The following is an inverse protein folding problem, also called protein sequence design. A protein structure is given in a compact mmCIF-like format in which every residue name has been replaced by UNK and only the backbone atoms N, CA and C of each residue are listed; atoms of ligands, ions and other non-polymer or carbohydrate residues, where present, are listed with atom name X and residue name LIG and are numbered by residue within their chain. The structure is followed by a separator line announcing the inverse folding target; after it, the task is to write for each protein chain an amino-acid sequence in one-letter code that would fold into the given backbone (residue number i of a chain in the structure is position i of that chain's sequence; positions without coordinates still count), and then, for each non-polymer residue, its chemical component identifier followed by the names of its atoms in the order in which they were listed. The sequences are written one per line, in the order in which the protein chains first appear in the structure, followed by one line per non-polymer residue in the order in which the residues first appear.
data_IF_219331486871
#
_entry.id   IF_219331486871
#
_cell.length_a   1.000
_cell.length_b   1.000
_cell.length_c   1.000
_cell.angle_alpha   90.00
_cell.angle_beta   90.00
_cell.angle_gamma   90.00
#
_symmetry.space_group_name_H-M   'P 1'
#
loop_
_entity.id
_entity.type
_entity.pdbx_description
1 polymer ?
#
# COMPACT_ATOMS: atom_id res chain seq x y z
N UNK A 1 29.79 33.18 -13.47
CA UNK A 1 30.88 32.05 -12.65
C UNK A 1 29.39 31.23 -11.80
N UNK A 2 28.57 31.93 -11.49
CA UNK A 2 27.77 30.84 -10.73
C UNK A 2 27.06 29.74 -11.64
N UNK A 3 26.92 30.04 -12.90
CA UNK A 3 25.60 29.11 -13.52
C UNK A 3 26.61 27.72 -13.71
N UNK A 4 27.54 27.27 -13.71
CA UNK A 4 28.68 25.89 -13.64
C UNK A 4 28.18 25.02 -12.34
N UNK A 5 27.99 25.87 -11.18
CA UNK A 5 27.96 25.42 -9.53
C UNK A 5 26.29 24.66 -9.69
N UNK A 6 25.52 25.43 -10.32
CA UNK A 6 23.77 24.52 -10.25
C UNK A 6 24.08 23.44 -10.90
N UNK A 7 25.39 23.14 -11.65
CA UNK A 7 25.00 21.43 -13.13
C UNK A 7 25.67 20.65 -11.93
N UNK A 8 26.62 21.10 -11.26
CA UNK A 8 27.42 20.38 -10.34
C UNK A 8 26.36 19.22 -9.29
N UNK A 9 25.29 20.23 -8.26
CA UNK A 9 24.48 19.68 -7.33
C UNK A 9 23.59 18.87 -8.12
N UNK A 10 22.92 18.90 -9.16
CA UNK A 10 22.29 18.04 -10.03
C UNK A 10 22.49 16.40 -9.61
N UNK A 11 23.45 16.40 -9.70
CA UNK A 11 24.28 14.96 -10.34
C UNK A 11 24.23 14.31 -9.31
N UNK A 12 24.34 14.72 -7.36
CA UNK A 12 24.66 13.35 -6.90
C UNK A 12 23.31 12.70 -6.06
N UNK A 13 22.05 12.86 -6.38
CA UNK A 13 20.83 12.58 -6.33
C UNK A 13 21.01 11.22 -6.80
N UNK A 14 20.39 11.09 -7.98
CA UNK A 14 20.25 10.20 -8.75
C UNK A 14 21.28 8.85 -8.35
N UNK A 15 22.42 9.18 -8.21
CA UNK A 15 23.68 7.69 -8.08
C UNK A 15 23.40 6.75 -6.95
N UNK A 16 22.43 7.15 -5.78
CA UNK A 16 21.96 6.21 -4.64
C UNK A 16 21.00 5.68 -4.58
N UNK A 17 19.69 6.03 -5.65
CA UNK A 17 19.04 5.26 -6.26
C UNK A 17 18.97 3.88 -6.83
N UNK A 18 20.09 4.13 -7.61
CA UNK A 18 20.41 3.66 -8.77
C UNK A 18 21.52 2.06 -8.26
N UNK A 19 22.42 2.48 -7.31
CA UNK A 19 22.79 1.81 -6.44
C UNK A 19 21.80 0.82 -5.76
N UNK A 20 21.09 0.91 -4.88
CA UNK A 20 20.08 0.04 -4.05
C UNK A 20 19.28 -1.02 -5.14
N UNK A 21 19.01 -0.37 -6.22
CA UNK A 21 17.76 -1.03 -6.90
C UNK A 21 18.97 -2.47 -7.54
N UNK A 22 20.47 -1.62 -8.06
CA UNK A 22 21.12 -2.92 -8.51
C UNK A 22 21.69 -4.39 -7.16
N UNK A 23 21.62 -3.71 -6.20
CA UNK A 23 22.09 -4.86 -4.75
C UNK A 23 20.59 -5.67 -4.65
N UNK A 24 19.38 -4.90 -4.95
CA UNK A 24 18.27 -5.89 -4.57
C UNK A 24 18.45 -7.15 -5.91
N UNK A 25 18.50 -6.61 -7.13
CA UNK A 25 18.56 -7.65 -8.14
C UNK A 25 20.15 -8.27 -8.05
N UNK A 26 20.78 -8.36 -7.62
CA UNK A 26 22.27 -8.54 -7.25
C UNK A 26 21.82 -9.95 -6.01
N UNK A 27 21.22 -9.19 -5.18
CA UNK A 27 20.44 -10.44 -3.74
C UNK A 27 19.56 -11.56 -4.28
N UNK A 28 18.58 -10.84 -5.02
CA UNK A 28 17.30 -11.87 -5.43
C UNK A 28 18.39 -13.13 -6.13
N UNK A 29 19.01 -12.53 -6.79
CA UNK A 29 19.94 -13.44 -7.61
C UNK A 29 20.82 -14.77 -7.09
N UNK A 30 21.39 -13.78 -6.00
CA UNK A 30 21.96 -14.71 -4.79
C UNK A 30 21.49 -15.84 -4.30
N UNK A 31 19.73 -15.16 -3.81
CA UNK A 31 19.08 -16.17 -2.97
C UNK A 31 18.21 -17.10 -4.31
N UNK A 32 18.12 -16.96 -5.10
CA UNK A 32 17.99 -17.78 -5.83
C UNK A 32 18.75 -18.88 -6.10
N UNK A 33 19.90 -18.54 -5.99
CA UNK A 33 21.24 -19.80 -6.55
C UNK A 33 21.49 -20.69 -5.33
N UNK A 34 21.56 -19.84 -4.02
CA UNK A 34 21.86 -20.29 -2.63
C UNK A 34 20.50 -21.12 -2.31
N UNK A 35 19.20 -20.81 -2.67
CA UNK A 35 17.51 -21.62 -1.65
C UNK A 35 16.96 -22.21 -3.00
N UNK A 36 16.87 -21.86 -3.77
CA UNK A 36 15.81 -22.65 -4.87
C UNK A 36 16.35 -23.37 -5.61
N UNK A 37 17.68 -22.92 -6.38
CA UNK A 37 18.67 -24.10 -7.41
C UNK A 37 19.95 -24.52 -6.31
N UNK A 38 20.17 -24.75 -5.61
CA UNK A 38 21.51 -25.45 -4.72
C UNK A 38 21.58 -26.55 -5.21
N UNK A 39 20.23 -27.57 -5.12
CA UNK A 39 20.63 -28.83 -5.71
C UNK A 39 20.52 -29.55 -6.76
N UNK A 40 20.29 -28.53 -8.09
CA UNK A 40 19.96 -28.22 -9.66
C UNK A 40 21.00 -28.51 -9.91
N UNK A 41 21.52 -29.93 -10.81
CA UNK A 41 22.84 -29.78 -12.07
C UNK A 41 23.73 -28.80 -12.34
N UNK A 42 24.59 -28.49 -12.04
CA UNK A 42 25.48 -27.05 -12.61
C UNK A 42 25.25 -26.32 -13.78
N UNK A 43 24.55 -27.54 -15.10
CA UNK A 43 24.32 -27.35 -16.45
C UNK A 43 22.91 -26.66 -16.58
N UNK A 44 22.29 -26.67 -15.74
CA UNK A 44 20.48 -26.40 -15.94
C UNK A 44 20.64 -25.50 -14.56
N UNK A 45 21.32 -25.28 -13.83
CA UNK A 45 21.51 -23.80 -12.83
C UNK A 45 21.29 -22.67 -13.72
N UNK A 46 21.70 -22.48 -14.96
CA UNK A 46 21.40 -20.95 -15.26
C UNK A 46 19.68 -20.97 -15.53
N UNK A 47 19.07 -21.95 -15.97
CA UNK A 47 17.77 -21.98 -16.59
C UNK A 47 16.69 -22.06 -15.12
N UNK A 48 17.45 -22.64 -14.17
CA UNK A 48 16.76 -22.73 -12.78
C UNK A 48 16.42 -21.19 -12.13
N UNK A 49 17.90 -20.51 -12.31
CA UNK A 49 18.25 -19.26 -11.95
C UNK A 49 17.28 -18.28 -12.43
N UNK A 50 16.99 -18.33 -13.66
CA UNK A 50 16.46 -17.40 -14.22
C UNK A 50 14.95 -17.40 -14.28
N UNK A 51 14.34 -18.68 -14.32
CA UNK A 51 13.12 -18.42 -13.71
C UNK A 51 12.76 -17.97 -12.47
N UNK A 52 13.28 -18.67 -11.19
CA UNK A 52 13.42 -18.21 -9.92
C UNK A 52 13.54 -16.72 -9.78
N UNK A 53 14.25 -16.12 -11.19
CA UNK A 53 14.03 -14.72 -10.98
C UNK A 53 13.03 -14.09 -11.04
N UNK A 54 12.12 -14.48 -12.27
CA UNK A 54 10.97 -14.36 -12.68
C UNK A 54 10.68 -15.21 -13.90
N UNK A 55 9.60 -15.80 -13.00
CA UNK A 55 8.87 -16.80 -14.39
C UNK A 55 8.00 -16.26 -15.11
N UNK A 56 7.61 -15.13 -14.95
CA UNK A 56 6.88 -14.77 -16.47
C UNK A 56 7.84 -14.25 -17.36
N UNK A 57 8.85 -13.58 -16.86
CA UNK A 57 9.75 -12.96 -17.56
C UNK A 57 10.70 -14.28 -18.50
N UNK A 58 10.93 -15.50 -17.63
CA UNK A 58 11.95 -16.42 -18.28
C UNK A 58 10.86 -17.04 -19.21
N UNK A 59 9.18 -17.33 -19.00
CA UNK A 59 8.52 -18.02 -20.27
C UNK A 59 8.20 -16.90 -21.60
N UNK A 60 8.34 -15.95 -20.95
CA UNK A 60 8.51 -14.44 -22.77
C UNK A 60 9.55 -14.96 -23.33
N UNK A 61 10.36 -14.89 -22.83
CA UNK A 61 11.81 -14.76 -23.64
C UNK A 61 12.20 -16.15 -23.87
N UNK A 62 12.43 -16.79 -22.60
CA UNK A 62 12.98 -18.25 -23.00
C UNK A 62 11.81 -19.57 -23.01
N UNK A 63 10.27 -19.55 -22.74
CA UNK A 63 9.94 -20.67 -23.10
C UNK A 63 9.52 -21.08 -24.32
N UNK A 64 9.82 -20.46 -25.02
CA UNK A 64 9.68 -21.13 -26.64
C UNK A 64 11.64 -22.08 -27.02
N UNK A 65 12.28 -21.62 -26.49
CA UNK A 65 13.83 -22.37 -26.63
C UNK A 65 14.05 -21.64 -25.19
N UNK A 66 14.86 -22.65 -24.39
CA UNK A 66 15.07 -22.68 -23.04
C UNK A 66 16.71 -23.25 -24.03
N UNK A 67 18.07 -22.45 -22.71
CA UNK A 67 19.01 -21.90 -22.90
C UNK A 67 20.09 -23.74 -22.86
N UNK A 68 20.76 -23.88 -23.35
CA UNK A 68 21.64 -25.11 -23.92
C UNK A 68 22.43 -25.06 -22.35
N UNK A 69 22.66 -26.38 -22.07
CA UNK A 69 23.94 -26.09 -21.25
C UNK A 69 25.57 -25.68 -21.86
N UNK A 70 25.80 -24.81 -20.98
CA UNK A 70 26.76 -23.57 -22.03
C UNK A 70 26.32 -23.06 -23.05
N UNK A 71 25.46 -22.90 -23.51
CA UNK A 71 24.97 -21.43 -23.71
C UNK A 71 25.09 -19.98 -23.48
N UNK A 72 25.68 -19.24 -23.85
CA UNK A 72 25.37 -17.71 -23.78
C UNK A 72 24.87 -16.88 -24.53
N UNK A 73 22.96 -16.85 -24.29
CA UNK A 73 22.60 -15.54 -25.03
C UNK A 73 22.85 -14.42 -24.59
N UNK A 74 23.80 -13.20 -24.71
CA UNK A 74 23.78 -12.36 -24.22
C UNK A 74 22.51 -11.25 -25.01
N UNK A 75 22.01 -11.72 -25.82
CA UNK A 75 20.71 -10.70 -26.00
C UNK A 75 19.45 -11.04 -25.53
N UNK A 76 19.60 -12.35 -25.36
CA UNK A 76 17.85 -12.69 -24.69
C UNK A 76 18.32 -12.49 -22.85
N UNK A 77 19.34 -12.69 -22.42
CA UNK A 77 20.03 -11.69 -21.32
C UNK A 77 19.72 -10.57 -20.90
N UNK A 78 19.78 -9.70 -22.17
CA UNK A 78 19.67 -8.18 -21.92
C UNK A 78 17.84 -7.93 -22.18
N UNK A 79 17.16 -8.97 -22.78
CA UNK A 79 15.39 -8.81 -23.02
C UNK A 79 15.30 -9.10 -21.57
N UNK A 80 15.27 -10.05 -20.83
CA UNK A 80 15.41 -10.44 -19.91
C UNK A 80 15.55 -9.07 -18.65
N UNK A 81 16.62 -8.81 -18.79
CA UNK A 81 16.78 -7.36 -17.73
C UNK A 81 16.13 -6.72 -18.06
N UNK A 82 15.48 -6.55 -19.10
CA UNK A 82 14.52 -5.26 -19.44
C UNK A 82 13.18 -5.60 -18.88
N UNK A 83 12.43 -6.89 -19.36
CA UNK A 83 11.25 -7.50 -18.90
C UNK A 83 11.47 -7.28 -17.44
N UNK A 84 12.51 -7.53 -16.24
CA UNK A 84 12.12 -7.69 -14.84
C UNK A 84 11.91 -5.92 -14.26
N UNK A 85 12.81 -5.40 -15.36
CA UNK A 85 13.00 -4.16 -15.08
C UNK A 85 11.36 -3.31 -15.25
N UNK A 86 10.38 -3.81 -16.04
CA UNK A 86 9.30 -3.42 -16.64
C UNK A 86 8.19 -3.77 -15.30
N UNK A 87 8.39 -5.13 -14.90
CA UNK A 87 7.54 -5.84 -13.85
C UNK A 87 7.68 -5.42 -12.34
N UNK A 88 9.36 -4.50 -12.18
CA UNK A 88 9.27 -3.64 -10.79
C UNK A 88 9.36 -3.13 -10.92
N UNK A 89 8.93 -1.87 -11.80
CA UNK A 89 8.54 -0.59 -12.15
C UNK A 89 6.73 -0.88 -11.94
N UNK A 90 6.02 -1.68 -12.81
CA UNK A 90 4.92 -1.89 -12.63
C UNK A 90 3.95 -2.47 -11.25
N UNK A 91 5.14 -2.87 -10.47
CA UNK A 91 4.72 -3.21 -8.87
C UNK A 91 5.10 -2.10 -8.04
N UNK A 92 5.66 -1.38 -8.36
CA UNK A 92 5.98 -0.28 -7.65
C UNK A 92 4.75 1.22 -7.81
N UNK A 93 4.18 1.08 -9.48
CA UNK A 93 3.14 1.57 -9.46
C UNK A 93 1.95 1.41 -8.89
N UNK A 94 1.77 -0.27 -8.99
CA UNK A 94 0.85 -0.35 -8.46
C UNK A 94 0.46 -0.27 -6.93
N UNK A 95 1.90 -0.56 -5.78
CA UNK A 95 1.91 -0.44 -4.58
C UNK A 95 1.67 1.51 -4.24
N UNK A 96 1.99 1.92 -4.97
CA UNK A 96 1.61 3.81 -4.79
C UNK A 96 -0.03 3.72 -4.90
N UNK A 97 -0.55 3.27 -5.96
CA UNK A 97 -2.20 3.61 -6.26
C UNK A 97 -2.55 2.59 -4.95
N UNK A 98 -2.64 1.37 -4.56
CA UNK A 98 -3.08 1.16 -3.11
C UNK A 98 -2.96 1.80 -1.85
N UNK A 99 -1.71 1.95 -2.01
CA UNK A 99 -1.04 3.47 -0.54
C UNK A 99 -2.29 4.57 -0.56
N UNK A 100 -2.29 5.21 -2.14
CA UNK A 100 -3.11 6.12 -2.07
C UNK A 100 -4.78 6.39 -1.56
N UNK A 101 -5.01 5.07 -2.25
CA UNK A 101 -6.49 4.62 -1.81
C UNK A 101 -6.92 4.28 -0.84
N UNK A 102 -5.85 3.55 -0.06
CA UNK A 102 -5.76 3.69 1.54
C UNK A 102 -5.90 4.65 2.21
N UNK A 103 -4.89 5.62 1.68
CA UNK A 103 -5.02 6.56 3.02
C UNK A 103 -6.23 7.50 2.20
N UNK A 104 -6.55 7.76 1.24
CA UNK A 104 -8.04 7.97 0.93
C UNK A 104 -9.19 7.77 1.60
N UNK A 105 -9.25 6.41 1.98
CA UNK A 105 -10.22 5.55 2.73
C UNK A 105 -10.42 6.10 4.27
N UNK A 106 -9.44 5.73 4.96
CA UNK A 106 -8.90 6.36 6.02
C UNK A 106 -9.65 8.08 6.41
N UNK A 107 -9.42 8.55 5.46
CA UNK A 107 -9.57 10.42 6.06
C UNK A 107 -11.02 10.58 5.47
N UNK A 108 -11.31 9.76 4.92
CA UNK A 108 -13.46 9.57 4.81
C UNK A 108 -13.92 8.53 6.18
N UNK A 109 -13.05 7.71 6.72
CA UNK A 109 -13.46 7.40 8.01
C UNK A 109 -13.62 8.08 9.40
N UNK A 110 -12.16 9.22 9.35
CA UNK A 110 -11.78 10.13 10.08
C UNK A 110 -12.88 10.73 10.30
N UNK A 111 -13.36 11.56 9.11
CA UNK A 111 -14.34 12.67 9.18
C UNK A 111 -15.91 11.90 9.44
N UNK A 112 -16.16 10.59 9.33
CA UNK A 112 -17.44 9.72 9.39
C UNK A 112 -17.36 10.28 10.97
N UNK A 113 -16.43 9.59 11.96
CA UNK A 113 -15.95 9.41 13.29
C UNK A 113 -16.42 11.02 14.17
N UNK A 114 -16.13 11.64 12.84
CA UNK A 114 -15.93 13.18 13.95
C UNK A 114 -17.86 13.59 13.72
N UNK A 115 -18.08 13.72 12.39
CA UNK A 115 -19.73 13.61 11.98
C UNK A 115 -20.23 12.91 13.52
N UNK A 116 -20.08 11.94 13.53
CA UNK A 116 -21.14 11.25 14.55
C UNK A 116 -21.29 11.37 16.18
N UNK A 117 -19.82 12.01 16.48
CA UNK A 117 -19.22 12.77 17.41
C UNK A 117 -20.30 13.95 17.99
N UNK A 118 -20.29 14.93 16.88
CA UNK A 118 -21.19 15.93 16.99
C UNK A 118 -22.27 15.78 16.79
N UNK A 119 -23.24 14.83 16.73
CA UNK A 119 -24.68 14.82 16.26
C UNK A 119 -24.57 14.10 17.88
N UNK A 120 -24.24 13.56 18.83
CA UNK A 120 -24.48 12.92 19.91
C UNK A 120 -24.04 14.19 21.64
N UNK A 121 -23.97 15.40 20.94
CA UNK A 121 -23.56 15.99 21.87
C UNK A 121 -25.08 16.84 21.96
N UNK A 122 -25.56 17.48 20.83
CA UNK A 122 -26.59 18.03 20.43
C UNK A 122 -27.78 17.19 20.90
N UNK A 123 -27.83 15.93 21.04
CA UNK A 123 -28.85 15.39 22.01
C UNK A 123 -29.36 15.54 23.41
N UNK A 124 -28.23 15.92 24.00
CA UNK A 124 -28.17 16.14 25.20
C UNK A 124 -28.68 17.53 25.81
N UNK A 125 -28.31 18.67 25.65
CA UNK A 125 -28.91 20.07 25.54
C UNK A 125 -30.21 20.20 25.44
N UNK A 126 -31.08 19.44 24.29
CA UNK A 126 -32.34 19.32 24.07
C UNK A 126 -32.72 18.87 25.30
N UNK A 127 -32.39 17.64 25.89
CA UNK A 127 -33.19 16.82 27.33
C UNK A 127 -32.66 17.66 28.36
N UNK A 128 -31.63 18.18 28.50
CA UNK A 128 -31.44 19.22 29.86
C UNK A 128 -32.20 20.50 29.78
N UNK A 129 -32.58 20.35 28.61
CA UNK A 129 -33.74 21.98 28.28
C UNK A 129 -34.65 21.64 28.54
N UNK A 130 -35.34 20.06 28.30
CA UNK A 130 -36.83 19.88 28.59
C UNK A 130 -37.19 19.27 30.07
N UNK A 131 -36.12 19.18 30.76
CA UNK A 131 -36.07 19.12 32.27
C UNK A 131 -35.94 20.14 33.28
N UNK A 132 -35.89 20.69 32.67
CA UNK A 132 -35.41 22.61 33.54
C UNK A 132 -36.64 23.30 33.01
N UNK A 133 -37.73 22.67 32.08
CA UNK A 133 -39.40 23.31 31.70
C UNK A 133 -39.97 22.75 32.56
N UNK A 134 -39.66 20.90 32.59
CA UNK A 134 -40.68 19.96 33.41
C UNK A 134 -40.75 20.66 34.91
N UNK A 135 -39.50 21.04 35.31
CA UNK A 135 -39.71 21.76 36.97
C UNK A 135 -40.10 22.96 36.79
N UNK A 136 -40.33 23.75 36.26
CA UNK A 136 -40.79 24.79 36.67
C UNK A 136 -42.44 25.45 36.58
N UNK A 137 -42.94 24.37 36.35
CA UNK A 137 -44.72 24.38 36.41
C UNK A 137 -44.94 23.76 37.46
N UNK A 138 -45.83 24.91 38.16
CA UNK A 138 -46.31 24.53 39.31
C UNK A 138 -47.68 23.92 39.45
N UNK A 139 -47.41 22.77 40.04
CA UNK A 139 -48.02 21.73 40.29
C UNK A 139 -49.57 22.59 40.74
N UNK A 140 -51.05 22.87 40.49
CA UNK A 140 -52.22 22.91 40.59
C UNK A 140 -52.62 21.84 40.95
N UNK A 141 -52.72 21.46 42.58
CA UNK A 141 -53.63 20.64 43.52
C UNK A 141 -55.21 20.47 43.14
N UNK A 142 -55.61 19.85 41.99
CA UNK A 142 -56.56 19.41 42.12
C UNK A 142 -57.75 18.93 43.05
N UNK A 143 -58.31 19.56 44.25
CA UNK A 143 -59.12 19.07 44.88
C UNK A 143 -60.43 18.24 44.50
N UNK A 144 -59.96 17.21 44.84
CA UNK A 144 -61.99 16.15 44.46
C UNK A 144 -62.73 16.65 45.75
N UNK A 145 -63.74 17.05 45.36
CA UNK A 145 -64.81 16.74 46.69
C UNK A 145 -65.35 15.75 46.57
N UNK A 146 -64.99 15.23 48.01
CA UNK A 146 -66.30 14.02 48.54
C UNK A 146 -67.30 14.62 48.89
N UNK A 147 -68.66 13.38 48.76
CA UNK A 147 -69.72 13.38 48.97
C UNK A 147 -70.72 13.44 48.70
N UNK A 148 -71.78 12.59 48.28
CA UNK A 148 -73.42 12.51 48.12
C UNK A 148 -73.30 11.55 48.69
N UNK A 149 -73.99 11.57 49.73
CA UNK A 149 -74.94 11.00 50.64
C UNK A 149 -76.04 11.64 51.16
N UNK A 150 -76.88 11.06 50.71
CA UNK A 150 -79.15 10.69 51.18
C UNK A 150 -79.35 12.19 51.77
#
# INVERSE_FOLDING_TARGET
MVRWYLLLVVCLAGASAKRRRTKEVNQRKKDCERDVCADVHPDQRPNCNLKCQSEACYEEIYGKEELEPGEIDSKRQREFTQCQNRESRERLKQSKAKGRRRNDDADEQEQADDNATAAEDDLSDEEERRARVAEALPVAEAELPQQLEL
#
